data_IF_867509482840
#
_entry.id   IF_867509482840
#
_cell.length_a   1.000
_cell.length_b   1.000
_cell.length_c   1.000
_cell.angle_alpha   90.00
_cell.angle_beta   90.00
_cell.angle_gamma   90.00
#
_symmetry.space_group_name_H-M   'P 1'
#
loop_
_entity.id
_entity.type
_entity.pdbx_description
1 polymer ?
#
# COMPACT_ATOMS: atom_id res chain seq x y z
N UNK A 1 -3.93 20.79 6.37
CA UNK A 1 -3.27 22.10 5.92
C UNK A 1 -1.55 21.82 5.56
N UNK A 2 -1.25 21.75 4.28
CA UNK A 2 0.55 21.71 4.62
C UNK A 2 1.33 23.15 4.75
N UNK A 3 2.37 22.67 5.61
CA UNK A 3 3.41 23.61 6.25
C UNK A 3 3.78 24.49 5.15
N UNK A 4 3.91 25.77 5.04
CA UNK A 4 4.47 27.24 3.98
C UNK A 4 5.89 26.81 4.37
N UNK A 5 5.92 27.79 3.60
CA UNK A 5 8.02 27.97 3.98
C UNK A 5 8.08 28.50 5.50
N UNK A 6 7.18 29.66 5.68
CA UNK A 6 7.45 30.14 6.75
C UNK A 6 7.49 29.43 7.68
N UNK A 7 6.59 28.66 8.02
CA UNK A 7 6.17 28.03 9.44
C UNK A 7 7.66 26.45 9.25
N UNK A 8 7.86 25.92 7.97
CA UNK A 8 9.45 25.41 7.92
C UNK A 8 10.68 26.39 8.97
N UNK A 9 10.62 27.28 7.76
CA UNK A 9 12.15 28.45 8.83
C UNK A 9 11.93 28.65 10.09
N UNK A 10 10.70 28.86 10.21
CA UNK A 10 10.60 28.67 12.25
C UNK A 10 11.00 27.18 12.83
N UNK A 11 10.53 26.18 11.85
CA UNK A 11 11.13 24.75 13.02
C UNK A 11 12.34 24.73 12.80
N UNK A 12 12.92 25.16 11.19
CA UNK A 12 14.51 24.89 11.20
C UNK A 12 15.36 26.02 12.36
N UNK A 13 14.96 26.74 12.32
CA UNK A 13 15.72 28.12 13.45
C UNK A 13 15.19 27.55 14.97
N UNK A 14 14.08 27.06 14.92
CA UNK A 14 14.14 26.87 16.29
C UNK A 14 14.64 25.49 17.22
N UNK A 15 14.77 24.66 16.08
CA UNK A 15 15.82 23.46 16.40
C UNK A 15 17.39 23.51 15.86
N UNK A 16 17.64 24.36 15.50
CA UNK A 16 19.00 24.55 14.44
C UNK A 16 19.27 23.42 13.50
N UNK A 17 18.23 23.30 12.84
CA UNK A 17 18.43 22.01 11.79
C UNK A 17 18.03 22.98 10.13
N UNK A 18 19.12 22.39 9.41
CA UNK A 18 19.27 22.55 8.24
C UNK A 18 18.22 22.46 7.07
N UNK A 19 17.73 21.41 7.38
CA UNK A 19 16.38 21.08 6.48
C UNK A 19 15.33 20.66 7.28
N UNK A 20 13.70 20.14 7.27
CA UNK A 20 13.24 19.33 7.35
C UNK A 20 12.85 18.42 6.95
N UNK A 21 13.03 17.03 7.17
CA UNK A 21 12.90 15.68 6.58
C UNK A 21 11.46 15.37 6.22
N UNK A 22 11.16 14.39 5.10
CA UNK A 22 9.91 13.48 5.36
C UNK A 22 9.94 12.05 5.28
N UNK A 23 9.02 11.39 6.10
CA UNK A 23 9.42 9.93 6.02
C UNK A 23 9.89 8.95 4.45
N UNK A 24 9.11 9.73 3.33
CA UNK A 24 8.52 9.38 1.95
C UNK A 24 10.22 9.51 1.10
N UNK A 25 10.82 10.33 1.50
CA UNK A 25 11.80 11.12 0.90
C UNK A 25 12.81 10.27 1.37
N UNK A 26 13.45 9.53 2.67
CA UNK A 26 13.65 8.43 3.83
C UNK A 26 13.48 6.96 2.55
N UNK A 27 12.00 6.80 2.51
CA UNK A 27 11.54 5.94 2.21
C UNK A 27 12.01 5.49 0.87
N UNK A 28 12.16 6.35 -0.57
CA UNK A 28 12.86 6.69 -1.79
C UNK A 28 14.31 6.55 -1.46
N UNK A 29 14.70 6.93 -0.66
CA UNK A 29 16.23 5.95 -0.67
C UNK A 29 16.58 4.97 -0.15
N UNK A 30 15.81 4.01 0.85
CA UNK A 30 15.05 2.78 1.15
C UNK A 30 15.22 1.58 -0.13
N UNK A 31 13.78 2.33 -0.86
CA UNK A 31 13.33 1.81 -1.88
C UNK A 31 14.47 1.56 -3.57
N UNK A 32 15.14 2.58 -3.48
CA UNK A 32 15.97 2.35 -4.58
C UNK A 32 17.24 4.36 -4.49
N UNK A 33 18.28 3.90 -4.36
CA UNK A 33 19.36 5.02 -4.10
C UNK A 33 19.67 5.54 -5.51
N UNK A 34 19.08 5.32 -6.74
CA UNK A 34 19.04 5.56 -7.71
C UNK A 34 18.17 6.43 -7.86
N UNK A 35 16.84 6.25 -7.35
CA UNK A 35 15.52 7.05 -7.42
C UNK A 35 15.91 8.02 -6.70
N UNK A 36 16.31 7.96 -5.72
CA UNK A 36 16.58 9.20 -4.42
C UNK A 36 17.41 10.56 -5.07
N UNK A 37 18.66 9.87 -6.04
CA UNK A 37 19.70 10.75 -6.30
C UNK A 37 18.82 11.37 -7.21
N UNK A 38 18.22 11.03 -8.71
CA UNK A 38 18.06 11.76 -9.37
C UNK A 38 16.67 12.54 -9.16
N UNK A 39 15.33 11.95 -8.47
CA UNK A 39 14.35 12.64 -7.64
C UNK A 39 15.05 14.20 -6.69
N UNK A 40 15.96 13.68 -5.82
CA UNK A 40 15.98 14.91 -4.39
C UNK A 40 17.46 15.08 -4.66
N UNK A 41 18.59 15.14 -5.44
CA UNK A 41 19.64 15.32 -5.71
C UNK A 41 19.57 16.80 -7.16
N UNK A 42 19.41 15.53 -8.11
CA UNK A 42 19.83 15.84 -9.18
C UNK A 42 18.81 16.66 -10.01
N UNK A 43 17.59 16.11 -9.26
CA UNK A 43 16.16 16.68 -10.01
C UNK A 43 16.20 16.71 -11.87
N UNK A 44 16.30 15.57 -12.53
CA UNK A 44 16.71 15.34 -13.54
C UNK A 44 15.89 14.07 -14.37
N UNK A 45 15.02 13.63 -13.35
CA UNK A 45 13.65 12.68 -14.05
C UNK A 45 12.59 13.39 -13.35
N UNK A 46 11.72 13.32 -14.26
CA UNK A 46 9.93 14.02 -14.09
C UNK A 46 9.29 12.97 -13.18
N UNK A 47 8.96 13.49 -12.19
CA UNK A 47 7.67 12.75 -11.65
C UNK A 47 6.77 11.63 -12.52
N UNK A 48 6.74 10.56 -12.49
CA UNK A 48 6.29 9.65 -13.58
C UNK A 48 5.05 9.09 -12.60
N UNK A 49 3.75 9.68 -12.86
CA UNK A 49 2.34 8.92 -12.25
C UNK A 49 2.44 7.92 -12.74
N UNK A 50 1.59 6.98 -12.24
CA UNK A 50 1.02 6.03 -12.54
C UNK A 50 -0.31 6.08 -12.20
N UNK A 51 -0.92 4.68 -12.97
CA UNK A 51 -2.50 4.58 -12.51
C UNK A 51 -2.65 4.50 -10.92
N UNK A 52 -1.98 3.94 -10.09
CA UNK A 52 -2.29 3.47 -9.10
C UNK A 52 -2.07 4.99 -7.74
N UNK A 53 -1.22 6.04 -8.32
CA UNK A 53 -0.97 7.02 -7.73
C UNK A 53 -2.15 7.97 -8.18
N UNK A 54 -1.94 8.49 -9.25
CA UNK A 54 -3.64 9.37 -9.40
C UNK A 54 -4.59 8.72 -8.76
N UNK A 55 -5.06 7.69 -9.06
CA UNK A 55 -6.12 6.32 -8.61
C UNK A 55 -6.16 6.81 -6.69
N UNK A 56 -4.86 6.73 -6.38
CA UNK A 56 -4.70 6.49 -4.93
C UNK A 56 -4.95 8.43 -4.01
N UNK A 57 -4.56 9.05 -4.78
CA UNK A 57 -5.06 10.64 -4.87
C UNK A 57 -6.25 11.01 -4.44
N UNK A 58 -6.94 10.77 -5.80
CA UNK A 58 -8.38 11.25 -5.61
C UNK A 58 -9.48 9.84 -4.51
N UNK A 59 -8.90 8.88 -4.14
CA UNK A 59 -9.42 8.35 -2.93
C UNK A 59 -9.13 8.78 -2.07
N UNK A 60 -7.70 9.05 -1.43
CA UNK A 60 -7.18 10.73 -0.11
C UNK A 60 -8.47 11.42 -0.36
N UNK A 61 -8.51 12.37 -1.78
CA UNK A 61 -9.50 13.29 -1.14
C UNK A 61 -10.75 13.06 -1.56
N UNK A 62 -11.27 12.25 -1.43
CA UNK A 62 -12.56 11.61 -0.99
C UNK A 62 -13.13 11.28 -0.10
N UNK A 63 -12.36 10.52 0.48
CA UNK A 63 -11.92 9.97 2.02
C UNK A 63 -11.71 11.25 2.91
N UNK A 64 -11.30 12.04 2.73
CA UNK A 64 -10.38 13.26 3.28
C UNK A 64 -12.20 14.06 3.78
N UNK A 65 -13.15 14.70 2.33
CA UNK A 65 -13.90 15.31 2.24
C UNK A 65 -15.62 14.06 3.03
N UNK A 66 -15.28 12.80 3.16
CA UNK A 66 -16.23 12.25 3.81
C UNK A 66 -16.14 12.30 5.37
N UNK A 67 -14.70 12.25 5.74
CA UNK A 67 -14.08 12.02 7.33
C UNK A 67 -14.58 13.66 7.73
N UNK A 68 -14.08 14.42 6.67
CA UNK A 68 -14.82 15.91 7.57
C UNK A 68 -15.86 16.60 7.52
N UNK A 69 -17.18 15.30 6.75
CA UNK A 69 -18.21 15.48 6.66
C UNK A 69 -19.23 16.45 5.80
N UNK A 70 -17.87 16.68 4.67
CA UNK A 70 -18.32 17.52 3.73
C UNK A 70 -18.97 16.61 2.25
N UNK A 71 -18.50 15.61 2.42
CA UNK A 71 -19.31 14.55 1.68
C UNK A 71 -20.56 13.34 2.75
N UNK A 72 -21.90 13.07 1.82
CA UNK A 72 -21.82 11.72 2.99
C UNK A 72 -21.54 10.71 1.73
N UNK A 73 -22.01 9.72 2.22
CA UNK A 73 -21.40 8.35 1.43
C UNK A 73 -22.52 8.13 0.25
N UNK A 74 -23.86 9.16 0.00
CA UNK A 74 -24.04 8.77 -1.39
C UNK A 74 -23.44 10.11 -2.38
N UNK A 75 -22.71 10.99 -1.52
CA UNK A 75 -21.98 12.05 -2.69
C UNK A 75 -20.63 11.00 -3.11
N UNK A 76 -20.23 10.38 -2.18
CA UNK A 76 -18.49 9.89 -2.27
C UNK A 76 -18.95 9.04 -2.93
N UNK A 77 -20.18 8.28 -3.33
CA UNK A 77 -20.24 6.79 -3.87
C UNK A 77 -20.10 8.30 -5.83
N UNK A 78 -21.01 8.75 -5.26
CA UNK A 78 -21.25 9.67 -6.77
C UNK A 78 -19.71 10.23 -7.45
N UNK A 79 -19.09 10.94 -6.57
CA UNK A 79 -17.89 11.47 -6.55
C UNK A 79 -16.42 10.48 -7.43
N UNK A 80 -16.65 9.83 -6.35
CA UNK A 80 -15.93 8.04 -6.97
C UNK A 80 -16.71 7.58 -8.48
N UNK A 81 -17.78 7.12 -8.63
CA UNK A 81 -18.69 7.10 -10.23
C UNK A 81 -17.97 7.88 -11.31
N UNK A 82 -18.20 9.37 -10.62
CA UNK A 82 -17.56 10.22 -11.99
C UNK A 82 -16.24 10.18 -12.05
N UNK A 83 -15.30 9.94 -11.12
CA UNK A 83 -14.15 10.21 -11.38
C UNK A 83 -13.63 8.45 -12.13
N UNK A 84 -13.79 7.82 -12.00
CA UNK A 84 -14.00 6.56 -13.07
C UNK A 84 -14.33 6.48 -13.98
N UNK A 85 -15.61 7.29 -14.51
CA UNK A 85 -16.22 7.60 -15.79
C UNK A 85 -15.35 8.59 -16.60
N UNK A 86 -14.79 9.19 -16.07
CA UNK A 86 -13.98 10.37 -16.71
C UNK A 86 -12.56 9.91 -17.14
N UNK A 87 -11.89 9.12 -15.96
CA UNK A 87 -11.02 8.23 -16.47
C UNK A 87 -11.27 7.02 -17.35
N UNK A 88 -12.29 6.42 -17.68
CA UNK A 88 -12.41 5.62 -18.77
C UNK A 88 -12.84 6.28 -19.64
N UNK A 89 -13.27 7.27 -19.98
CA UNK A 89 -13.61 8.20 -21.07
C UNK A 89 -12.33 8.91 -21.79
N UNK A 90 -11.35 8.71 -20.86
CA UNK A 90 -9.73 9.83 -21.42
C UNK A 90 -8.93 8.64 -22.15
N UNK A 91 -8.88 8.53 -23.66
CA UNK A 91 -7.91 8.09 -24.59
C UNK A 91 -6.26 7.93 -24.29
N UNK A 92 -6.29 9.00 -23.03
CA UNK A 92 -4.70 9.10 -22.97
C UNK A 92 -4.28 8.79 -21.69
N UNK A 93 -5.37 8.34 -20.94
CA UNK A 93 -5.25 7.81 -19.32
C UNK A 93 -4.67 6.83 -19.21
N UNK A 94 -3.39 7.11 -17.81
CA UNK A 94 -2.89 5.91 -17.42
C UNK A 94 -3.86 4.42 -17.06
N UNK A 95 -3.32 3.15 -17.90
CA UNK A 95 -3.93 1.78 -17.85
C UNK A 95 -3.23 0.85 -16.09
N UNK A 96 -4.12 -0.03 -16.22
CA UNK A 96 -4.00 -1.02 -15.00
C UNK A 96 -3.52 -1.71 -15.97
N UNK A 97 -2.73 -2.99 -14.98
CA UNK A 97 -1.40 -3.62 -15.58
C UNK A 97 -2.59 -5.04 -16.36
N UNK A 98 -3.56 -5.25 -15.92
CA UNK A 98 -4.67 -6.26 -16.24
C UNK A 98 -6.20 -5.83 -15.99
N UNK A 99 -7.01 -6.70 -17.31
CA UNK A 99 -8.41 -5.98 -17.02
C UNK A 99 -8.84 -6.30 -15.30
N UNK A 100 -8.43 -7.71 -14.91
CA UNK A 100 -8.43 -8.56 -13.57
C UNK A 100 -8.13 -7.65 -12.68
N UNK A 101 -6.97 -6.98 -13.12
CA UNK A 101 -7.01 -5.94 -11.50
C UNK A 101 -7.61 -5.05 -11.54
N UNK A 102 -8.41 -4.05 -12.54
CA UNK A 102 -8.71 -2.64 -12.83
C UNK A 102 -10.51 -3.22 -11.77
N UNK A 103 -10.68 -4.53 -12.68
CA UNK A 103 -12.17 -4.68 -12.11
C UNK A 103 -12.27 -5.25 -10.25
N UNK A 104 -11.04 -5.61 -9.99
CA UNK A 104 -10.95 -6.19 -8.70
C UNK A 104 -10.76 -4.28 -8.01
N UNK A 105 -9.93 -3.96 -8.77
CA UNK A 105 -9.70 -2.57 -7.75
C UNK A 105 -10.97 -1.49 -7.48
N UNK A 106 -11.73 -1.49 -8.79
CA UNK A 106 -12.79 -0.30 -8.98
C UNK A 106 -13.81 -1.01 -8.37
N UNK A 107 -13.86 -2.45 -7.92
CA UNK A 107 -15.37 -2.89 -7.82
C UNK A 107 -15.26 -2.89 -6.38
N UNK A 108 -14.08 -3.06 -5.71
CA UNK A 108 -13.59 -2.78 -4.07
C UNK A 108 -13.83 -1.53 -3.66
N UNK A 109 -13.22 -0.53 -3.82
CA UNK A 109 -13.60 0.69 -4.02
C UNK A 109 -14.69 1.52 -4.30
N UNK A 110 -15.51 0.66 -5.00
CA UNK A 110 -16.85 1.08 -5.56
C UNK A 110 -17.86 0.66 -4.15
N UNK A 111 -17.54 -0.77 -3.51
CA UNK A 111 -18.35 -0.88 -2.32
C UNK A 111 -18.13 -0.56 -1.41
N UNK A 112 -16.66 -0.19 -1.08
CA UNK A 112 -15.94 1.20 -0.01
C UNK A 112 -16.74 2.58 0.42
N UNK A 113 -17.23 2.61 -0.54
CA UNK A 113 -17.72 4.25 -0.83
C UNK A 113 -19.04 4.10 -0.66
N UNK A 114 -19.34 2.98 -1.03
CA UNK A 114 -20.91 2.86 -0.81
C UNK A 114 -21.30 2.68 1.03
N UNK A 115 -20.36 1.99 1.44
CA UNK A 115 -20.52 1.29 2.98
C UNK A 115 -19.58 0.97 4.22
N UNK A 116 -18.42 1.93 3.71
CA UNK A 116 -17.48 2.11 4.75
C UNK A 116 -18.06 2.89 5.79
N UNK A 117 -17.37 2.50 7.12
CA UNK A 117 -17.94 2.85 8.51
C UNK A 117 -17.10 4.27 8.93
N UNK A 118 -17.53 5.22 8.78
CA UNK A 118 -16.50 6.62 9.53
C UNK A 118 -15.86 6.61 10.72
N UNK A 119 -14.98 7.21 10.29
CA UNK A 119 -14.36 7.49 12.18
C UNK A 119 -15.74 7.80 13.34
N UNK A 120 -15.97 7.79 14.65
CA UNK A 120 -16.29 7.51 15.04
C UNK A 120 -15.73 8.17 16.73
N UNK A 121 -15.99 9.40 16.82
CA UNK A 121 -15.53 10.11 18.02
C UNK A 121 -15.18 11.83 17.85
N UNK A 122 -14.63 12.44 18.87
CA UNK A 122 -14.32 13.68 18.63
C UNK A 122 -12.89 14.21 18.10
N UNK A 123 -12.79 15.49 17.75
CA UNK A 123 -11.89 16.15 17.10
C UNK A 123 -10.96 15.29 15.98
N UNK A 124 -11.74 15.17 15.24
CA UNK A 124 -11.64 14.54 13.77
C UNK A 124 -10.98 15.30 13.42
N UNK A 125 -9.77 15.23 12.70
CA UNK A 125 -8.85 16.32 11.76
C UNK A 125 -8.06 15.58 10.90
N UNK A 126 -8.38 15.75 9.60
CA UNK A 126 -7.28 15.18 8.32
C UNK A 126 -5.97 16.19 8.08
N UNK A 127 -5.46 15.45 7.11
CA UNK A 127 -4.14 16.14 7.07
C UNK A 127 -3.31 17.08 7.90
N UNK A 128 -3.32 16.87 8.96
CA UNK A 128 -2.71 17.46 10.33
C UNK A 128 -1.07 17.03 10.20
N UNK A 129 0.40 18.23 10.14
CA UNK A 129 0.90 18.17 10.37
C UNK A 129 1.93 17.47 11.57
N UNK A 130 2.32 16.35 11.72
CA UNK A 130 2.83 16.03 12.51
C UNK A 130 4.20 15.81 12.54
N UNK A 131 5.13 16.61 13.90
CA UNK A 131 6.23 17.14 13.83
C UNK A 131 6.97 15.86 14.97
N UNK A 132 8.12 15.13 14.28
CA UNK A 132 8.75 14.09 14.83
C UNK A 132 10.22 14.71 15.01
N UNK A 133 10.83 14.48 16.11
CA UNK A 133 12.65 14.62 16.35
C UNK A 133 12.96 13.28 16.56
N UNK A 134 14.07 12.93 15.75
CA UNK A 134 15.56 12.36 15.83
C UNK A 134 16.53 12.28 15.89
N UNK A 135 17.12 11.49 16.96
CA UNK A 135 18.69 11.60 17.70
C UNK A 135 18.73 12.72 18.25
N UNK A 136 20.12 12.93 18.72
CA UNK A 136 20.36 14.09 19.94
C UNK A 136 19.63 14.01 21.22
N UNK A 137 18.53 15.46 21.41
CA UNK A 137 18.28 15.78 22.59
C UNK A 137 16.87 16.31 21.90
N UNK A 138 15.86 16.45 23.14
CA UNK A 138 15.06 17.17 22.97
C UNK A 138 14.07 18.46 22.37
N UNK A 139 15.35 19.45 22.91
CA UNK A 139 16.12 20.59 22.54
C UNK A 139 16.71 21.01 21.15
N UNK A 140 17.90 19.71 21.22
CA UNK A 140 18.73 20.03 19.89
C UNK A 140 19.10 18.30 19.07
N UNK A 141 17.54 18.25 18.10
CA UNK A 141 17.66 16.80 17.83
C UNK A 141 18.74 16.92 16.41
N UNK A 142 18.72 16.15 16.30
CA UNK A 142 19.83 15.60 15.14
C UNK A 142 18.91 16.41 13.80
N UNK A 143 17.55 15.59 13.41
CA UNK A 143 16.96 15.61 12.40
C UNK A 143 15.59 15.88 13.11
N UNK A 144 14.41 17.03 12.26
CA UNK A 144 13.56 17.15 12.67
C UNK A 144 12.26 16.62 11.22
N UNK A 145 11.56 15.37 11.28
CA UNK A 145 10.73 15.05 9.99
C UNK A 145 9.49 15.91 10.35
N UNK A 146 9.29 16.46 9.44
CA UNK A 146 7.25 16.55 9.22
C UNK A 146 6.68 15.43 8.59
N UNK A 147 5.21 15.20 8.43
CA UNK A 147 4.60 14.03 8.11
C UNK A 147 2.83 14.62 7.74
N UNK A 148 2.01 13.77 7.46
CA UNK A 148 0.71 14.17 7.50
C UNK A 148 0.37 12.90 8.01
N UNK A 149 -0.66 13.00 8.65
CA UNK A 149 -1.78 12.04 8.88
C UNK A 149 -3.25 12.18 7.92
N UNK A 150 -3.62 11.24 7.49
CA UNK A 150 -4.80 11.21 6.69
C UNK A 150 -5.98 11.05 7.62
N UNK A 151 -6.00 10.67 8.70
CA UNK A 151 -7.15 10.96 9.82
C UNK A 151 -6.32 10.85 11.44
N UNK A 152 -6.58 12.09 11.96
CA UNK A 152 -6.46 11.41 13.58
C UNK A 152 -7.58 11.84 14.13
N UNK A 153 -8.26 11.44 15.67
CA UNK A 153 -9.20 11.79 16.29
C UNK A 153 -9.12 10.86 17.55
N UNK A 154 -9.81 11.38 18.42
CA UNK A 154 -10.26 10.98 19.74
C UNK A 154 -11.40 9.62 20.17
N UNK A 155 -11.31 8.56 20.09
CA UNK A 155 -11.84 7.40 20.19
C UNK A 155 -12.90 7.54 21.46
N UNK A 156 -14.12 7.05 21.69
CA UNK A 156 -14.77 7.03 22.99
C UNK A 156 -14.04 6.61 24.28
N UNK A 157 -13.24 5.97 24.06
CA UNK A 157 -12.05 5.44 24.86
C UNK A 157 -11.42 6.42 25.44
N UNK A 158 -11.48 7.57 24.87
CA UNK A 158 -10.19 8.86 24.86
C UNK A 158 -9.01 8.47 24.44
N UNK A 159 -8.64 7.46 23.61
CA UNK A 159 -7.64 7.24 22.76
C UNK A 159 -7.23 7.79 21.53
N UNK A 160 -6.17 8.16 21.44
CA UNK A 160 -5.69 9.25 20.25
C UNK A 160 -5.37 8.01 18.99
N UNK A 161 -6.53 7.99 17.56
CA UNK A 161 -6.27 6.84 17.02
C UNK A 161 -5.88 7.87 15.57
N UNK A 162 -4.86 7.10 14.91
CA UNK A 162 -4.43 7.20 13.36
C UNK A 162 -4.61 6.21 12.30
N UNK A 163 -5.56 6.88 11.39
CA UNK A 163 -5.61 6.37 10.36
C UNK A 163 -4.73 6.44 9.03
N UNK A 164 -4.40 5.32 8.73
CA UNK A 164 -3.76 5.66 7.11
C UNK A 164 -4.55 4.77 6.33
N UNK A 165 -5.08 5.78 5.31
CA UNK A 165 -5.87 4.79 4.47
C UNK A 165 -5.11 4.37 3.44
N UNK A 166 -5.64 2.96 3.15
CA UNK A 166 -4.56 1.99 1.80
C UNK A 166 -5.48 1.71 0.86
N UNK A 167 -5.30 1.87 -0.34
CA UNK A 167 -6.02 1.56 -1.62
C UNK A 167 -5.84 -0.02 -2.40
N UNK A 168 -4.29 -0.16 -1.63
CA UNK A 168 -3.35 -0.96 -1.92
C UNK A 168 -3.91 -2.73 -1.26
N UNK A 169 -3.01 -3.84 -1.73
CA UNK A 169 -3.39 -5.43 -1.66
C UNK A 169 -3.19 -5.23 0.10
N UNK A 170 -3.59 -6.14 0.58
CA UNK A 170 -2.71 -6.83 2.15
C UNK A 170 -2.39 -7.90 1.87
N UNK A 171 -1.52 -7.93 0.60
CA UNK A 171 -0.34 -8.90 0.87
C UNK A 171 0.83 -8.41 0.85
N UNK A 172 0.78 -6.92 0.78
CA UNK A 172 2.17 -5.49 0.97
C UNK A 172 2.26 -5.56 2.34
N UNK A 173 0.96 -5.92 3.32
CA UNK A 173 0.88 -5.92 4.56
C UNK A 173 0.86 -7.18 5.44
N UNK A 174 1.77 -8.38 4.84
CA UNK A 174 2.16 -9.13 5.74
C UNK A 174 2.82 -9.36 7.27
N UNK A 175 3.07 -10.10 7.54
CA UNK A 175 3.97 -9.88 8.60
C UNK A 175 5.20 -9.62 8.13
N UNK A 176 6.00 -10.45 7.50
CA UNK A 176 6.91 -10.12 7.14
C UNK A 176 7.33 -8.64 6.52
N UNK A 177 6.44 -7.75 5.91
CA UNK A 177 6.31 -6.78 5.22
C UNK A 177 5.60 -5.24 6.13
N UNK A 178 4.75 -6.22 6.80
CA UNK A 178 4.58 -4.99 8.08
C UNK A 178 5.23 -3.76 8.62
N UNK A 179 6.24 -4.14 9.44
CA UNK A 179 7.71 -3.40 10.02
C UNK A 179 8.03 -2.61 9.31
N UNK A 180 8.36 -2.62 7.95
CA UNK A 180 8.50 -1.30 6.98
C UNK A 180 7.73 -1.15 6.62
N UNK A 181 6.63 -1.38 6.40
CA UNK A 181 5.21 -0.28 5.96
C UNK A 181 4.83 0.48 7.51
N UNK A 182 5.13 0.01 8.36
CA UNK A 182 4.73 0.32 9.46
C UNK A 182 5.68 1.96 10.04
N UNK A 183 6.56 1.83 9.41
CA UNK A 183 7.42 2.87 10.07
C UNK A 183 7.33 4.18 9.88
N UNK A 184 6.39 4.78 8.57
CA UNK A 184 5.84 5.72 8.31
C UNK A 184 4.83 6.72 10.28
N UNK A 185 3.92 5.26 9.86
CA UNK A 185 2.89 6.09 10.78
C UNK A 185 3.32 5.77 12.24
N UNK A 186 4.51 4.86 12.87
CA UNK A 186 4.85 4.79 13.77
C UNK A 186 5.95 6.09 14.03
N UNK A 187 6.37 6.80 13.21
CA UNK A 187 7.14 8.07 13.23
C UNK A 187 6.32 8.84 13.52
N UNK A 188 5.07 8.92 12.94
CA UNK A 188 3.92 10.11 13.26
C UNK A 188 3.07 9.92 14.83
N UNK A 189 3.03 8.68 15.57
CA UNK A 189 2.66 8.31 16.56
C UNK A 189 3.66 8.50 17.52
N UNK A 190 4.88 8.52 17.26
CA UNK A 190 5.91 8.70 18.25
C UNK A 190 6.23 10.43 18.27
N UNK A 191 6.01 11.46 17.43
CA UNK A 191 5.64 12.76 17.32
C UNK A 191 4.49 13.29 18.28
N UNK A 192 3.57 12.39 17.89
CA UNK A 192 2.07 12.83 19.16
C UNK A 192 2.68 12.41 20.37
N UNK A 193 3.65 11.41 20.78
CA UNK A 193 3.78 11.22 22.03
C UNK A 193 4.78 11.98 22.43
N UNK A 194 5.97 12.58 21.48
CA UNK A 194 6.82 13.46 21.82
C UNK A 194 5.94 14.86 22.53
N UNK A 195 4.95 15.35 21.39
CA UNK A 195 4.67 16.50 21.66
C UNK A 195 3.69 16.99 22.63
N UNK A 196 2.62 16.03 22.51
CA UNK A 196 1.58 16.34 23.14
C UNK A 196 1.47 15.00 24.95
N UNK A 197 2.54 14.35 24.82
CA UNK A 197 2.36 13.52 25.52
C UNK A 197 1.73 12.41 26.26
N UNK A 198 0.94 12.17 25.03
CA UNK A 198 0.45 11.19 25.11
C UNK A 198 0.83 9.81 25.16
N UNK A 199 0.94 8.67 26.21
CA UNK A 199 1.21 7.62 26.79
C UNK A 199 0.87 6.76 25.05
N UNK A 200 2.03 5.86 24.73
CA UNK A 200 2.05 4.55 23.41
C UNK A 200 0.38 3.76 23.62
N UNK A 201 0.22 3.35 24.90
CA UNK A 201 -0.83 2.63 24.84
C UNK A 201 -2.33 3.49 24.96
N UNK A 202 -2.00 4.68 24.83
CA UNK A 202 -3.46 5.33 24.59
C UNK A 202 -3.57 6.31 22.87
N UNK A 203 -2.33 5.51 22.02
CA UNK A 203 -2.57 6.31 20.77
C UNK A 203 -2.25 4.21 19.61
N UNK A 204 -3.94 4.45 18.99
CA UNK A 204 -3.90 3.50 18.36
C UNK A 204 -3.89 3.93 16.65
N UNK A 205 -2.72 3.40 16.41
CA UNK A 205 -2.18 3.64 14.94
C UNK A 205 -2.64 2.48 14.11
N UNK A 206 -3.29 2.27 13.00
CA UNK A 206 -3.57 1.56 12.15
C UNK A 206 -4.02 1.37 10.20
N UNK A 207 -3.93 1.24 9.16
CA UNK A 207 -4.24 0.95 8.26
C UNK A 207 -5.67 0.87 8.02
N UNK A 208 -6.37 1.48 7.49
CA UNK A 208 -7.38 1.45 6.90
C UNK A 208 -7.21 0.62 5.50
N UNK A 209 -7.55 -1.00 5.43
CA UNK A 209 -7.16 -1.44 4.30
C UNK A 209 -8.31 -1.67 3.15
N UNK A 210 -8.63 -0.36 2.67
CA UNK A 210 -9.98 -0.03 1.70
C UNK A 210 -10.85 -1.00 0.93
N UNK A 211 -9.27 -1.84 0.44
CA UNK A 211 -10.01 -3.06 -0.69
C UNK A 211 -10.86 -4.19 0.55
N UNK A 212 -10.78 -4.84 1.42
CA UNK A 212 -11.14 -5.81 1.92
C UNK A 212 -12.08 -5.12 3.41
N UNK A 213 -12.62 -5.88 3.84
CA UNK A 213 -13.80 -5.92 4.81
C UNK A 213 -13.27 -6.95 6.29
N UNK A 214 -13.90 -6.98 6.91
CA UNK A 214 -14.26 -7.84 8.43
C UNK A 214 -15.41 -8.78 7.92
N UNK A 215 -15.51 -10.10 7.71
CA UNK A 215 -16.65 -10.43 7.60
C UNK A 215 -17.06 -11.15 9.07
N UNK A 216 -18.20 -10.71 9.91
CA UNK A 216 -18.16 -11.80 10.94
C UNK A 216 -19.46 -12.01 10.66
N UNK A 217 -19.34 -13.91 11.56
CA UNK A 217 -20.58 -14.54 11.29
C UNK A 217 -20.33 -15.13 12.63
N UNK A 218 -21.60 -15.68 12.95
CA UNK A 218 -22.22 -16.76 13.97
C UNK A 218 -21.52 -18.27 14.11
N UNK A 219 -21.14 -18.56 14.95
CA UNK A 219 -20.72 -20.28 15.01
C UNK A 219 -21.73 -20.73 15.65
N UNK A 220 -21.83 -22.04 15.25
CA UNK A 220 -22.91 -23.23 15.91
C UNK A 220 -22.92 -23.44 17.25
N UNK A 221 -21.63 -22.99 17.91
CA UNK A 221 -21.27 -22.40 19.49
C UNK A 221 -21.96 -21.15 20.11
N UNK A 222 -22.55 -20.64 19.16
CA UNK A 222 -22.93 -18.95 18.79
C UNK A 222 -22.05 -18.08 19.14
N UNK A 223 -20.92 -17.86 19.41
CA UNK A 223 -19.74 -17.19 19.31
C UNK A 223 -19.61 -16.47 17.98
N UNK A 224 -19.33 -15.37 17.89
CA UNK A 224 -18.44 -14.37 16.59
C UNK A 224 -17.12 -14.62 16.19
N UNK A 225 -16.96 -15.21 14.84
CA UNK A 225 -16.00 -15.40 14.56
C UNK A 225 -15.65 -14.50 13.12
N UNK A 226 -14.87 -14.13 12.48
CA UNK A 226 -13.86 -13.07 11.56
C UNK A 226 -13.37 -14.03 10.28
N UNK A 227 -13.99 -13.42 9.20
CA UNK A 227 -13.26 -13.47 8.01
C UNK A 227 -12.65 -12.18 6.98
N UNK A 228 -11.44 -11.98 7.00
CA UNK A 228 -11.37 -11.13 5.61
C UNK A 228 -11.91 -11.34 4.42
N UNK A 229 -12.03 -10.39 3.94
CA UNK A 229 -12.43 -11.14 2.46
C UNK A 229 -12.32 -9.43 1.32
N UNK A 230 -11.88 -9.51 0.70
CA UNK A 230 -12.04 -8.43 -0.69
C UNK A 230 -13.98 -8.04 -0.75
N UNK A 231 -13.87 -6.87 -0.75
CA UNK A 231 -15.21 -6.13 -0.56
C UNK A 231 -16.02 -6.71 -1.78
N UNK A 232 -15.55 -6.61 -3.21
CA UNK A 232 -16.38 -6.83 -4.48
C UNK A 232 -16.80 -7.92 -4.35
N UNK A 233 -16.58 -9.28 -3.78
CA UNK A 233 -16.42 -10.41 -3.92
C UNK A 233 -16.70 -11.05 -2.27
N UNK A 234 -17.28 -10.55 -1.32
CA UNK A 234 -17.11 -10.66 0.37
C UNK A 234 -18.16 -12.09 0.31
N UNK A 235 -19.40 -11.99 -0.48
CA UNK A 235 -20.37 -12.62 -0.30
C UNK A 235 -19.77 -14.22 -0.45
N UNK A 236 -19.41 -13.98 -2.24
CA UNK A 236 -19.42 -15.41 -2.66
C UNK A 236 -18.25 -15.90 -2.09
N UNK A 237 -17.34 -15.48 -1.43
CA UNK A 237 -16.46 -16.03 -0.46
C UNK A 237 -16.88 -16.44 0.62
N UNK A 238 -18.17 -16.43 1.00
CA UNK A 238 -18.70 -16.87 2.50
C UNK A 238 -19.54 -18.12 1.86
N UNK A 239 -19.82 -18.20 0.84
CA UNK A 239 -20.63 -19.44 -0.02
C UNK A 239 -20.88 -20.70 0.73
N UNK A 240 -19.83 -21.11 1.47
CA UNK A 240 -19.40 -22.72 2.21
C UNK A 240 -20.43 -22.11 3.41
N UNK A 241 -20.43 -21.21 4.45
CA UNK A 241 -20.83 -20.83 5.59
C UNK A 241 -22.40 -20.57 5.24
N UNK A 242 -22.30 -19.58 4.13
CA UNK A 242 -23.81 -19.28 3.75
C UNK A 242 -24.84 -21.07 3.82
N UNK A 243 -23.95 -21.83 3.03
CA UNK A 243 -24.84 -23.27 3.04
C UNK A 243 -25.23 -24.34 3.86
N UNK A 244 -24.23 -24.04 5.26
CA UNK A 244 -24.45 -24.48 5.88
C UNK A 244 -25.73 -23.58 7.04
N UNK A 245 -25.88 -22.68 6.62
CA UNK A 245 -27.15 -21.92 7.46
C UNK A 245 -28.21 -21.55 6.77
N UNK A 246 -28.25 -21.81 5.68
CA UNK A 246 -29.35 -22.07 4.98
C UNK A 246 -30.02 -23.45 5.13
N UNK A 247 -29.14 -24.59 5.46
CA UNK A 247 -29.66 -25.83 5.37
C UNK A 247 -30.09 -26.04 6.78
N UNK A 248 -29.55 -25.05 7.92
CA UNK A 248 -30.29 -25.49 8.93
C UNK A 248 -31.50 -24.29 8.87
N UNK A 249 -31.77 -23.47 8.65
CA UNK A 249 -33.04 -22.77 8.48
C UNK A 249 -34.21 -23.96 7.12
N UNK A 250 -33.78 -25.02 7.16
CA UNK A 250 -34.63 -26.49 6.36
C UNK A 250 -34.89 -25.85 4.64
N UNK A 251 -33.68 -25.13 4.37
CA UNK A 251 -33.97 -24.86 2.94
C UNK A 251 -32.66 -25.80 2.14
N UNK A 252 -33.93 -25.92 1.23
CA UNK A 252 -33.02 -27.62 0.30
C UNK A 252 -31.82 -27.17 -0.37
N UNK A 253 -30.98 -27.95 -1.38
CA UNK A 253 -29.94 -28.06 -1.74
C UNK A 253 -29.77 -26.68 -2.72
N UNK A 254 -30.77 -26.90 -3.90
CA UNK A 254 -30.99 -26.91 -5.15
C UNK A 254 -31.35 -25.19 -4.87
N UNK A 255 -32.51 -24.68 -3.86
CA UNK A 255 -32.62 -23.86 -3.50
C UNK A 255 -31.78 -22.85 -2.63
N UNK A 256 -31.11 -23.28 -2.08
CA UNK A 256 -29.97 -22.68 -1.12
C UNK A 256 -28.55 -22.01 -2.35
N UNK A 257 -28.37 -22.76 -3.33
CA UNK A 257 -27.49 -22.83 -4.35
C UNK A 257 -27.87 -21.45 -5.29
N UNK A 258 -29.03 -21.32 -5.48
CA UNK A 258 -30.03 -20.37 -6.64
C UNK A 258 -29.67 -18.93 -5.49
N UNK A 259 -30.04 -19.16 -3.82
CA UNK A 259 -29.82 -17.59 -3.32
C UNK A 259 -28.34 -17.67 -3.28
N UNK A 260 -27.86 -18.17 -3.31
CA UNK A 260 -26.54 -17.74 -3.11
C UNK A 260 -25.96 -17.09 -3.97
N UNK A 261 -26.13 -17.79 -5.30
CA UNK A 261 -25.97 -17.26 -6.44
C UNK A 261 -26.45 -16.10 -6.78
N UNK A 262 -27.43 -15.53 -6.26
CA UNK A 262 -28.33 -14.20 -6.47
C UNK A 262 -27.62 -13.51 -5.46
N UNK A 263 -27.31 -13.89 -4.32
CA UNK A 263 -26.22 -12.99 -3.03
C UNK A 263 -25.15 -12.83 -3.61
N UNK A 264 -24.46 -13.28 -4.40
CA UNK A 264 -23.23 -13.46 -5.26
C UNK A 264 -23.30 -12.24 -5.58
N UNK A 265 -23.80 -12.68 -6.78
CA UNK A 265 -23.73 -11.54 -7.65
C UNK A 265 -23.89 -10.44 -7.59
N UNK A 266 -25.67 -10.05 -6.46
CA UNK A 266 -25.50 -8.87 -6.01
C UNK A 266 -24.49 -8.40 -4.74
N UNK A 267 -23.66 -9.16 -4.84
CA UNK A 267 -23.13 -9.36 -3.41
C UNK A 267 -23.46 -8.24 -1.88
N UNK A 268 -24.59 -8.76 -1.91
CA UNK A 268 -24.82 -8.36 -0.76
C UNK A 268 -25.67 -9.87 0.19
N UNK A 269 -26.65 -9.71 1.12
CA UNK A 269 -27.70 -10.93 1.53
C UNK A 269 -29.09 -10.65 1.51
N UNK A 270 -29.50 -9.81 0.41
CA UNK A 270 -31.02 -9.24 0.71
C UNK A 270 -32.13 -10.23 0.39
N UNK A 271 -31.48 -11.24 -0.59
CA UNK A 271 -32.23 -11.91 -0.75
C UNK A 271 -32.57 -13.65 0.08
N UNK A 272 -31.25 -13.53 1.04
CA UNK A 272 -31.47 -14.25 2.18
C UNK A 272 -32.77 -14.39 3.15
N UNK A 273 -33.01 -15.40 4.02
CA UNK A 273 -34.06 -14.94 4.94
C UNK A 273 -33.27 -14.66 6.12
N UNK A 274 -34.36 -13.46 6.86
CA UNK A 274 -33.69 -13.20 8.28
C UNK A 274 -33.09 -13.89 9.28
N UNK A 275 -33.39 -15.09 9.17
CA UNK A 275 -32.35 -15.76 10.26
C UNK A 275 -31.20 -16.08 9.91
N UNK A 276 -31.07 -16.10 8.55
CA UNK A 276 -29.58 -16.43 8.22
C UNK A 276 -28.84 -15.14 8.36
N UNK A 277 -29.76 -13.97 7.90
CA UNK A 277 -28.42 -12.88 7.45
C UNK A 277 -28.37 -12.19 8.93
N UNK A 278 -28.79 -12.04 10.01
CA UNK A 278 -28.89 -11.94 11.37
C UNK A 278 -27.56 -12.66 12.08
N UNK A 279 -27.03 -13.86 11.19
CA UNK A 279 -25.79 -14.05 11.83
C UNK A 279 -24.60 -13.64 10.77
N UNK A 280 -24.68 -13.03 9.89
CA UNK A 280 -23.77 -12.13 9.34
C UNK A 280 -23.46 -10.70 10.00
N UNK A 281 -22.53 -9.69 9.93
CA UNK A 281 -22.63 -8.26 9.30
C UNK A 281 -21.22 -8.04 9.22
N UNK A 282 -20.15 -7.27 8.63
CA UNK A 282 -19.49 -6.49 7.88
C UNK A 282 -18.89 -5.29 8.68
N UNK A 283 -17.54 -5.52 8.92
CA UNK A 283 -16.67 -3.98 9.35
C UNK A 283 -15.70 -3.54 8.41
N UNK A 284 -15.22 -2.29 8.26
CA UNK A 284 -13.91 -2.59 7.78
C UNK A 284 -12.77 -3.11 8.25
N UNK A 285 -11.25 -3.23 7.19
CA UNK A 285 -10.62 -4.13 8.03
C UNK A 285 -8.81 -3.18 7.89
N UNK A 286 -9.12 -3.05 9.52
CA UNK A 286 -8.42 -2.83 9.93
C UNK A 286 -6.70 -3.38 10.16
N UNK A 287 -5.57 -3.10 9.85
CA UNK A 287 -4.24 -3.44 10.57
C UNK A 287 -3.97 -2.73 11.74
N UNK A 288 -4.38 -3.03 12.85
CA UNK A 288 -3.33 -2.25 13.85
C UNK A 288 -2.41 -2.66 14.32
N UNK A 289 -1.69 -1.58 14.69
CA UNK A 289 -0.03 -1.36 14.79
C UNK A 289 0.03 -1.76 16.26
N UNK A 290 0.90 -2.56 16.39
CA UNK A 290 1.49 -2.34 17.89
C UNK A 290 2.57 -1.62 18.44
N UNK A 291 2.07 -0.47 19.03
CA UNK A 291 3.16 0.63 19.57
C UNK A 291 3.56 0.23 21.04
N UNK A 292 4.75 0.16 20.93
CA UNK A 292 5.28 -0.19 22.48
C UNK A 292 6.45 0.87 21.86
N UNK A 293 7.28 1.38 23.68
CA UNK A 293 8.35 2.04 23.43
C UNK A 293 9.58 1.98 23.08
N UNK A 294 9.69 0.81 23.57
CA UNK A 294 10.86 -0.09 22.13
C UNK A 294 10.85 -0.47 21.29
N UNK A 295 9.66 -0.55 20.49
CA UNK A 295 9.73 -0.79 18.49
C UNK A 295 9.73 1.15 18.59
N UNK A 296 9.24 2.08 18.95
CA UNK A 296 9.17 3.46 18.31
C UNK A 296 10.92 3.73 18.69
N UNK A 297 11.24 3.98 19.78
CA UNK A 297 12.80 4.22 20.12
C UNK A 297 13.92 3.76 19.02
N UNK A 298 13.59 2.15 19.17
CA UNK A 298 14.86 1.20 17.99
C UNK A 298 13.90 2.05 16.43
N UNK A 299 13.13 2.27 16.23
CA UNK A 299 12.65 3.26 14.67
C UNK A 299 13.33 4.33 14.78
N UNK A 300 13.61 5.07 15.80
CA UNK A 300 14.12 6.33 15.61
C UNK A 300 15.55 6.25 15.72
N UNK A 301 16.20 5.30 16.14
CA UNK A 301 17.75 4.92 16.04
C UNK A 301 17.82 4.53 14.35
N UNK A 302 16.91 3.70 13.94
CA UNK A 302 16.93 2.96 12.24
C UNK A 302 16.73 4.04 11.54
N UNK A 303 15.58 5.39 11.67
CA UNK A 303 15.53 6.34 10.82
C UNK A 303 17.57 7.17 10.91
N UNK A 304 17.10 7.38 12.06
CA UNK A 304 18.78 8.22 12.15
C UNK A 304 19.95 8.28 11.43
N UNK A 305 20.37 6.57 11.91
CA UNK A 305 21.22 6.08 11.08
C UNK A 305 21.13 6.10 9.50
N UNK A 306 19.83 5.57 8.80
CA UNK A 306 19.52 6.04 7.38
C UNK A 306 19.92 7.56 6.85
N UNK A 307 19.00 8.42 7.74
CA UNK A 307 19.39 9.88 7.96
C UNK A 307 21.35 10.34 7.54
N UNK A 308 21.81 9.93 8.35
CA UNK A 308 23.18 10.06 8.54
C UNK A 308 23.93 8.82 7.15
N UNK A 309 23.40 8.24 6.95
CA UNK A 309 24.66 7.62 5.92
C UNK A 309 23.74 8.46 4.39
N UNK A 310 22.44 8.42 4.45
CA UNK A 310 22.12 10.07 3.23
C UNK A 310 22.96 11.18 3.20
N UNK A 311 23.06 11.72 4.56
CA UNK A 311 24.03 13.12 4.67
C UNK A 311 25.06 12.53 3.96
N UNK A 312 25.79 11.28 4.45
CA UNK A 312 27.29 10.95 3.60
C UNK A 312 27.39 10.91 2.08
N UNK A 313 25.88 10.27 1.68
CA UNK A 313 25.98 10.15 0.08
C UNK A 313 25.78 11.64 -0.76
N UNK A 314 24.68 12.47 0.22
CA UNK A 314 24.70 14.08 -0.55
C UNK A 314 26.02 14.37 -0.53
N UNK A 315 26.94 14.18 0.05
CA UNK A 315 28.00 14.76 0.04
C UNK A 315 29.20 14.74 -0.78
N UNK A 316 29.15 13.16 -1.41
CA UNK A 316 30.06 12.69 -2.21
C UNK A 316 29.86 13.48 -3.62
N UNK A 317 30.62 13.42 -4.62
CA UNK A 317 30.65 13.86 -5.74
C UNK A 317 29.86 13.05 -6.82
N UNK A 318 29.58 13.38 -8.22
CA UNK A 318 28.41 12.91 -8.77
C UNK A 318 28.77 11.28 -9.29
N UNK A 319 30.11 11.56 -9.43
CA UNK A 319 30.55 10.14 -9.78
C UNK A 319 30.81 9.23 -8.77
N UNK A 320 31.00 9.28 -7.30
CA UNK A 320 30.80 8.58 -6.31
C UNK A 320 29.42 8.40 -5.91
N UNK A 321 28.45 9.31 -5.63
CA UNK A 321 26.78 8.93 -5.48
C UNK A 321 26.30 7.39 -6.34
N UNK A 322 26.94 7.77 -7.69
CA UNK A 322 26.23 6.71 -8.82
C UNK A 322 27.04 5.37 -8.54
N UNK A 323 28.16 5.61 -8.09
CA UNK A 323 28.89 4.10 -7.22
C UNK A 323 28.63 3.88 -6.24
N UNK A 324 28.15 4.59 -4.93
CA UNK A 324 27.87 4.09 -3.93
C UNK A 324 26.36 3.45 -4.32
N UNK A 325 25.37 4.06 -5.20
CA UNK A 325 24.50 3.61 -5.53
C UNK A 325 24.26 2.44 -6.32
N UNK A 326 24.89 2.06 -7.34
CA UNK A 326 25.14 0.56 -7.97
C UNK A 326 25.48 -0.28 -6.66
N UNK A 327 26.56 -0.01 -6.20
CA UNK A 327 27.43 -0.80 -4.60
C UNK A 327 26.49 -1.46 -3.64
N UNK A 328 25.62 -0.18 -3.59
CA UNK A 328 24.57 -0.76 -2.00
C UNK A 328 23.61 -1.09 -2.67
N UNK A 329 22.33 -0.77 -3.63
CA UNK A 329 21.40 -0.78 -4.62
C UNK A 329 21.49 -1.31 -5.96
N UNK A 330 22.02 -2.36 -6.26
CA UNK A 330 21.63 -3.28 -7.87
C UNK A 330 20.73 -3.49 -8.05
N UNK A 331 20.58 -2.65 -9.79
CA UNK A 331 19.22 -3.13 -10.34
C UNK A 331 18.46 -4.61 -10.41
N UNK A 332 17.62 -4.66 -10.12
CA UNK A 332 17.07 -6.17 -10.34
C UNK A 332 15.80 -5.79 -11.29
N UNK A 333 16.04 -6.65 -12.15
CA UNK A 333 15.15 -6.74 -12.71
C UNK A 333 13.58 -8.05 -12.81
N UNK A 334 13.96 -8.42 -11.26
CA UNK A 334 13.15 -9.34 -11.23
C UNK A 334 12.01 -8.52 -9.78
N UNK A 335 12.21 -7.32 -9.66
CA UNK A 335 11.65 -6.55 -8.34
C UNK A 335 10.33 -5.94 -9.41
N UNK A 336 9.59 -5.89 -8.76
CA UNK A 336 8.57 -5.40 -9.26
C UNK A 336 8.19 -3.47 -9.04
N UNK A 337 8.84 -3.13 -7.82
CA UNK A 337 8.92 -1.98 -7.69
C UNK A 337 10.13 -1.52 -8.34
N UNK A 338 11.29 -1.90 -8.89
CA UNK A 338 11.95 -1.32 -9.77
C UNK A 338 11.85 -1.37 -11.43
N UNK A 339 11.01 -2.41 -11.98
CA UNK A 339 10.16 -2.43 -13.28
C UNK A 339 9.02 -1.39 -12.96
N UNK A 340 8.51 -1.15 -12.38
CA UNK A 340 6.91 -0.66 -12.43
C UNK A 340 6.71 0.51 -11.85
N UNK A 341 7.60 0.72 -10.35
CA UNK A 341 6.93 2.02 -9.92
C UNK A 341 8.21 2.96 -9.59
N UNK A 342 9.62 2.78 -9.31
CA UNK A 342 10.58 3.33 -9.59
C UNK A 342 10.50 4.12 -10.89
N UNK A 343 10.96 5.51 -10.48
CA UNK A 343 10.44 6.68 -11.40
C UNK A 343 12.36 6.62 -11.93
N UNK A 344 13.03 6.06 -11.67
CA UNK A 344 14.29 6.51 -12.26
C UNK A 344 14.53 5.49 -13.13
N UNK A 345 14.32 3.88 -12.83
CA UNK A 345 13.89 2.81 -13.62
C UNK A 345 13.04 2.88 -14.88
N UNK A 346 11.96 3.35 -14.55
CA UNK A 346 10.81 3.87 -15.50
C UNK A 346 10.53 4.70 -16.57
N UNK A 347 12.25 6.06 -16.44
CA UNK A 347 12.73 6.63 -16.78
C UNK A 347 12.87 6.73 -18.04
N UNK A 348 12.83 7.84 -19.23
CA UNK A 348 13.84 7.48 -20.27
C UNK A 348 15.08 7.47 -20.04
N UNK A 349 16.09 8.18 -18.83
CA UNK A 349 17.22 8.60 -18.81
C UNK A 349 17.33 7.10 -18.65
N UNK A 350 17.04 6.10 -17.82
CA UNK A 350 17.70 4.75 -17.58
C UNK A 350 17.33 4.12 -18.57
N UNK A 351 16.63 3.74 -19.53
CA UNK A 351 16.04 3.45 -20.65
C UNK A 351 17.51 2.80 -21.93
N UNK A 352 17.85 4.58 -21.96
CA UNK A 352 18.56 5.37 -22.69
C UNK A 352 20.12 4.37 -22.45
N UNK A 353 20.58 4.48 -20.85
CA UNK A 353 21.73 4.01 -19.97
C UNK A 353 21.43 2.78 -20.83
N UNK A 354 20.84 1.74 -20.19
CA UNK A 354 20.43 0.55 -20.14
C UNK A 354 21.17 -0.13 -22.30
N UNK A 355 20.13 0.80 -23.12
CA UNK A 355 20.51 0.98 -24.53
C UNK A 355 22.37 0.71 -24.91
N UNK A 356 22.34 1.89 -24.29
CA UNK A 356 23.70 1.79 -24.63
C UNK A 356 24.64 0.80 -24.16
N UNK A 357 24.21 0.65 -22.83
CA UNK A 357 25.12 -1.16 -22.27
C UNK A 357 25.14 -2.25 -23.13
N UNK A 358 24.05 -2.35 -23.56
CA UNK A 358 23.35 -3.23 -24.72
C UNK A 358 24.12 -3.34 -25.99
N UNK A 359 24.33 -2.51 -26.49
CA UNK A 359 24.82 -2.17 -27.64
C UNK A 359 26.74 -2.42 -27.51
N UNK A 360 27.43 -2.04 -26.34
CA UNK A 360 28.66 -2.31 -25.81
C UNK A 360 28.85 -3.54 -25.88
N UNK A 361 27.86 -4.41 -25.05
CA UNK A 361 28.43 -5.91 -25.10
C UNK A 361 27.73 -6.39 -25.66
N UNK A 362 27.58 -6.04 -27.00
CA UNK A 362 27.00 -7.13 -28.50
C UNK A 362 28.89 -6.63 -28.77
N UNK A 363 29.31 -7.95 -28.76
CA UNK A 363 30.88 -8.47 -29.60
C UNK A 363 30.53 -8.24 -31.06
N UNK A 364 31.69 -7.44 -31.42
CA UNK A 364 32.25 -6.87 -32.80
C UNK A 364 32.78 -8.18 -33.27
N UNK A 365 31.97 -9.57 -33.32
CA UNK A 365 32.76 -10.97 -34.04
C UNK A 365 31.06 -11.43 -34.07
N UNK A 366 30.13 -11.08 -35.39
CA UNK A 366 29.21 -11.90 -36.01
C UNK A 366 30.23 -12.48 -36.72
N UNK A 367 29.87 -14.00 -36.46
CA UNK A 367 30.71 -15.00 -37.24
C UNK A 367 30.12 -15.09 -38.40
N UNK A 368 29.77 -14.83 -39.41
CA UNK A 368 28.52 -15.37 -40.14
C UNK A 368 28.75 -16.78 -40.25
N UNK A 369 27.49 -17.10 -39.78
CA UNK A 369 27.09 -18.50 -39.71
C UNK A 369 26.55 -18.95 -41.47
N UNK A 370 27.75 -19.36 -42.24
CA UNK A 370 27.31 -20.07 -43.79
C UNK A 370 26.58 -21.07 -43.61
N UNK A 371 25.14 -21.47 -43.76
CA UNK A 371 24.36 -22.55 -44.19
C UNK A 371 25.28 -23.46 -45.06
N UNK A 372 25.77 -24.75 -43.96
CA UNK A 372 25.88 -26.00 -44.26
C UNK A 372 26.82 -26.89 -43.09
N UNK A 373 26.03 -27.26 -42.59
CA UNK A 373 25.51 -28.77 -42.30
C UNK A 373 24.62 -29.20 -42.43
N UNK A 374 23.65 -30.47 -42.63
CA UNK A 374 22.74 -31.43 -41.97
C UNK A 374 23.40 -32.55 -41.35
N UNK A 375 23.54 -33.19 -40.99
CA UNK A 375 23.95 -34.43 -40.18
C UNK A 375 24.53 -34.93 -38.75
N UNK A 376 24.00 -34.18 -37.49
CA UNK A 376 24.13 -34.98 -36.80
C UNK A 376 23.33 -34.93 -35.25
N UNK A 377 21.99 -35.39 -35.76
CA UNK A 377 21.67 -35.91 -34.17
C UNK A 377 20.67 -36.43 -34.93
N UNK A 378 19.71 -37.39 -35.62
CA UNK A 378 19.13 -38.88 -35.90
C UNK A 378 19.28 -39.64 -34.69
N UNK A 379 19.25 -39.27 -33.61
CA UNK A 379 20.14 -40.74 -32.63
C UNK A 379 19.02 -40.03 -31.80
N UNK A 380 18.21 -40.90 -31.10
CA UNK A 380 17.35 -41.08 -30.04
C UNK A 380 15.89 -40.54 -30.01
N UNK A 381 14.93 -40.55 -30.92
CA UNK A 381 14.02 -40.72 -31.02
C UNK A 381 13.27 -41.25 -29.69
N UNK A 382 11.60 -41.02 -29.45
CA UNK A 382 10.43 -41.01 -29.08
C UNK A 382 10.43 -42.22 -27.58
N UNK A 383 9.50 -41.67 -26.90
CA UNK A 383 8.62 -42.73 -25.88
C UNK A 383 8.63 -43.23 -24.72
N UNK A 384 7.77 -42.64 -23.95
CA UNK A 384 7.26 -43.67 -23.38
C UNK A 384 6.27 -42.68 -21.96
N UNK A 385 5.07 -43.75 -22.21
CA UNK A 385 3.99 -42.88 -21.30
C UNK A 385 4.01 -42.69 -19.42
N UNK A 386 3.65 -41.98 -18.88
CA UNK A 386 2.71 -42.21 -17.55
C UNK A 386 4.04 -42.29 -16.69
N UNK A 387 3.96 -41.90 -15.12
CA UNK A 387 3.57 -41.95 -13.62
C UNK A 387 3.58 -40.45 -13.13
N UNK A 388 2.61 -40.15 -12.06
CA UNK A 388 2.32 -39.22 -11.14
C UNK A 388 2.98 -39.05 -10.05
N UNK A 389 3.70 -37.89 -9.84
CA UNK A 389 4.38 -37.26 -8.89
C UNK A 389 3.85 -36.92 -6.88
N UNK A 390 2.92 -37.93 -6.73
CA UNK A 390 3.13 -38.19 -5.49
C UNK A 390 4.31 -39.22 -4.70
N UNK A 391 4.70 -38.41 -4.33
CA UNK A 391 6.13 -39.10 -3.12
C UNK A 391 7.57 -38.24 -3.38
N UNK A 392 7.37 -36.64 -2.71
CA UNK A 392 8.49 -36.04 -2.28
C UNK A 392 7.85 -35.07 -1.32
N UNK A 393 7.30 -35.97 -0.33
CA UNK A 393 7.42 -35.22 1.67
C UNK A 393 6.92 -36.21 2.03
N UNK A 394 7.39 -37.02 2.18
CA UNK A 394 7.21 -37.61 3.57
C UNK A 394 8.44 -36.63 4.85
#
# INVERSE_FOLDING_TARGET
>A
MRLNKEQKQKIMNQYGVDRIWSFSRVNVAHNCLQEYIHTYLRHDIPHTDNVYTVFGSEVHDITESLTTKEFDLNTASDAWKQFVKKWEEDPEALHFDTEKIKQGYLGNLTHYFAHTELPQGTKIHTELPVMTKVGGTDVKPKYVFVGYIDTEYIDDDGNVVLIDYKSSSKSSFSKAKLPEKSMQLMLYATGIHQHDKVPFEKIKARFDMMKYVTVHYKQENGKWNTSIQERSIWVSKMQKKLETKLKKAGIDKEESRKLIQIASLANNMDNLPDSVKEQFYITNYYIELELTEEKCQKLLEDIEKRCDELMELESLSEEDQDSFAEVNHRYNPDDYYETHLCSYHTSELFKKKESLLKNVLKPEFSVEENNQDNEMHSLFNDDKEDTTLEELFS
#
